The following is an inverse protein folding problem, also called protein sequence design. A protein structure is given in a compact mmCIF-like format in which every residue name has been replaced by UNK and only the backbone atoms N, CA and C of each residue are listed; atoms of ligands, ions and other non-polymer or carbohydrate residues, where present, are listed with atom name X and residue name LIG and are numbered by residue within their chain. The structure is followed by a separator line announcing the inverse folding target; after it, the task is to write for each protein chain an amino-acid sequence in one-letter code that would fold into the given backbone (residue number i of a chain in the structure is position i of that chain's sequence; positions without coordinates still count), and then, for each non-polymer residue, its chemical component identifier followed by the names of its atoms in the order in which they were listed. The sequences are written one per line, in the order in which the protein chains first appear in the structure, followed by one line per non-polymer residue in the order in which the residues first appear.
data_IF_126631390621
#
_entry.id   IF_126631390621
#
_cell.length_a   1.000
_cell.length_b   1.000
_cell.length_c   1.000
_cell.angle_alpha   90.00
_cell.angle_beta   90.00
_cell.angle_gamma   90.00
#
_symmetry.space_group_name_H-M   'P 1'
#
loop_
_entity.id
_entity.type
_entity.pdbx_description
1 polymer ?
#
# COMPACT_ATOMS: atom_id res chain seq x y z
N UNK A 1 -25.26 9.12 -12.57
CA UNK A 1 -26.13 8.40 -12.66
C UNK A 1 -25.71 6.60 -12.55
N UNK A 2 -26.48 5.91 -11.97
CA UNK A 2 -26.24 4.30 -12.20
C UNK A 2 -25.59 3.54 -13.89
N UNK A 3 -24.29 3.75 -13.54
CA UNK A 3 -23.38 3.59 -14.74
C UNK A 3 -23.91 3.26 -15.82
N UNK A 4 -23.63 4.29 -16.55
CA UNK A 4 -23.39 4.28 -18.53
C UNK A 4 -22.84 3.54 -18.81
N UNK A 5 -23.51 2.30 -19.34
CA UNK A 5 -22.28 1.25 -19.98
C UNK A 5 -21.47 2.18 -21.01
N UNK A 6 -21.85 2.79 -22.09
CA UNK A 6 -20.44 3.53 -22.51
C UNK A 6 -19.84 4.34 -22.00
N UNK A 7 -20.05 4.68 -20.64
CA UNK A 7 -19.07 5.40 -20.24
C UNK A 7 -17.44 5.22 -20.25
N UNK A 8 -16.49 5.97 -20.85
CA UNK A 8 -15.18 5.73 -20.65
C UNK A 8 -14.18 6.31 -19.29
N UNK A 9 -15.13 6.54 -18.64
CA UNK A 9 -14.68 7.04 -17.28
C UNK A 9 -15.27 6.59 -16.28
N UNK A 10 -15.12 6.22 -15.21
CA UNK A 10 -15.86 6.06 -13.62
C UNK A 10 -15.78 7.31 -12.41
N UNK A 11 -16.05 7.51 -11.22
CA UNK A 11 -15.75 8.19 -10.07
C UNK A 11 -14.39 7.20 -9.37
N UNK A 12 -13.67 7.41 -9.01
CA UNK A 12 -12.83 6.53 -8.11
C UNK A 12 -12.71 8.21 -7.50
N UNK A 13 -13.21 7.01 -6.17
CA UNK A 13 -13.27 8.04 -4.49
C UNK A 13 -11.66 8.17 -3.87
N UNK A 14 -11.24 8.93 -3.26
CA UNK A 14 -10.19 9.41 -2.82
C UNK A 14 -10.25 9.96 -1.37
N UNK A 15 -9.52 10.03 -0.60
CA UNK A 15 -9.22 10.77 0.66
C UNK A 15 -8.05 11.65 0.20
N UNK A 16 -7.96 12.77 0.59
CA UNK A 16 -6.94 14.22 0.88
C UNK A 16 -7.34 14.51 2.73
N UNK A 17 -5.99 14.37 3.44
CA UNK A 17 -5.29 14.63 4.15
C UNK A 17 -4.39 15.23 4.68
N UNK A 18 -3.51 16.91 5.10
CA UNK A 18 -3.65 17.32 5.62
C UNK A 18 -3.29 18.36 4.88
N UNK A 19 -4.26 18.78 4.34
CA UNK A 19 -4.72 20.26 3.05
C UNK A 19 -3.59 21.46 4.11
N UNK A 20 -3.53 21.70 5.27
CA UNK A 20 -2.86 22.58 5.77
C UNK A 20 -1.06 22.33 6.21
N UNK A 21 -0.85 22.10 4.60
CA UNK A 21 1.10 22.41 4.72
C UNK A 21 1.50 23.26 5.03
N UNK A 22 2.10 23.24 6.03
CA UNK A 22 2.91 24.09 6.37
C UNK A 22 3.91 24.37 4.66
N UNK A 23 4.18 25.86 4.88
CA UNK A 23 4.95 26.45 3.80
C UNK A 23 6.71 25.48 4.11
N UNK A 24 7.23 25.61 2.90
CA UNK A 24 8.36 24.65 2.96
C UNK A 24 9.81 25.72 2.90
N UNK A 25 10.61 25.46 4.03
CA UNK A 25 11.68 26.06 4.12
C UNK A 25 12.92 26.41 2.43
N UNK A 26 12.50 25.92 2.11
CA UNK A 26 12.60 25.55 0.37
C UNK A 26 12.03 26.12 -0.45
N UNK A 27 10.98 26.46 -0.08
CA UNK A 27 9.71 26.49 -1.07
C UNK A 27 9.20 25.53 -2.16
N UNK A 28 9.64 24.21 -2.01
CA UNK A 28 9.46 23.22 -2.56
C UNK A 28 8.20 22.39 -1.86
N UNK A 29 7.24 21.82 -2.24
CA UNK A 29 6.00 21.08 -1.86
C UNK A 29 6.65 19.80 -1.26
N UNK A 30 5.90 19.79 0.12
CA UNK A 30 6.55 18.43 0.83
C UNK A 30 5.49 17.14 -0.18
N UNK A 31 6.19 15.66 0.32
CA UNK A 31 5.85 14.47 -0.59
C UNK A 31 4.39 14.46 -0.28
N UNK A 32 3.88 13.70 -1.61
CA UNK A 32 2.70 12.55 -1.17
C UNK A 32 2.81 11.82 -0.58
N UNK A 33 2.60 11.26 0.52
CA UNK A 33 1.92 9.69 1.13
C UNK A 33 1.04 9.06 0.47
N UNK A 34 1.33 7.80 -0.66
CA UNK A 34 0.00 7.56 -1.68
C UNK A 34 -0.22 6.38 -0.90
N UNK A 35 -1.54 6.01 -0.45
CA UNK A 35 -1.89 4.80 0.43
C UNK A 35 -2.63 4.16 -1.54
N UNK A 36 -2.00 2.54 -1.52
CA UNK A 36 -2.41 2.41 -2.97
C UNK A 36 -3.52 1.45 -2.38
N UNK A 37 -4.62 1.51 -2.58
CA UNK A 37 -5.90 0.85 -2.01
C UNK A 37 -5.80 -0.45 -2.47
N UNK A 38 -6.39 -1.39 -1.40
CA UNK A 38 -6.48 -3.01 -2.10
C UNK A 38 -7.53 -3.05 -1.32
N UNK A 39 -7.77 -4.68 -1.40
CA UNK A 39 -9.16 -5.62 -2.21
C UNK A 39 -10.25 -5.12 -0.57
N UNK A 40 -10.72 -3.88 -0.16
CA UNK A 40 -11.79 -3.25 0.61
C UNK A 40 -12.25 -2.18 0.49
N UNK A 41 -13.06 -1.22 1.09
CA UNK A 41 -13.84 -0.04 1.35
C UNK A 41 -12.19 0.74 1.98
N UNK A 42 -12.52 2.10 1.24
CA UNK A 42 -10.72 2.36 1.29
C UNK A 42 -10.57 3.30 3.00
N UNK A 43 -11.94 2.69 3.07
CA UNK A 43 -12.33 3.77 4.90
C UNK A 43 -11.41 3.25 5.88
N UNK A 44 -11.75 1.64 5.62
CA UNK A 44 -10.70 0.73 6.53
C UNK A 44 -9.64 0.95 6.74
N UNK A 45 -9.09 1.16 5.50
CA UNK A 45 -6.94 1.28 5.79
C UNK A 45 -7.05 3.13 6.10
N UNK A 46 -7.87 3.94 5.87
CA UNK A 46 -8.07 5.14 6.63
C UNK A 46 -7.81 5.64 8.12
N UNK A 47 -8.30 4.74 8.48
CA UNK A 47 -8.52 4.42 10.05
C UNK A 47 -7.20 3.57 10.86
N UNK A 48 -6.70 2.51 9.85
CA UNK A 48 -5.89 1.81 10.49
C UNK A 48 -4.55 1.68 9.75
N UNK A 49 -4.00 2.68 9.35
CA UNK A 49 -2.43 2.54 8.67
C UNK A 49 -1.93 3.87 9.32
N UNK A 50 -1.46 3.33 10.43
CA UNK A 50 -1.42 4.30 11.61
C UNK A 50 0.32 4.84 10.97
N UNK A 51 1.45 3.99 10.28
CA UNK A 51 2.57 4.99 9.53
C UNK A 51 2.88 5.78 9.13
N UNK A 52 1.65 5.66 7.94
CA UNK A 52 1.75 7.25 7.34
C UNK A 52 1.39 8.51 8.09
N UNK A 53 0.23 8.13 9.14
CA UNK A 53 -0.16 9.74 9.67
C UNK A 53 0.92 9.98 11.05
N UNK A 54 1.76 8.96 11.58
CA UNK A 54 2.83 9.24 12.48
C UNK A 54 4.01 10.06 11.87
N UNK A 55 4.00 9.59 10.25
CA UNK A 55 5.37 10.47 9.13
C UNK A 55 4.91 11.56 8.92
N UNK A 56 3.80 11.60 8.70
CA UNK A 56 3.23 12.77 8.07
C UNK A 56 3.51 14.21 8.33
N UNK A 57 3.48 14.15 9.65
CA UNK A 57 3.93 15.69 9.96
C UNK A 57 5.59 16.06 10.11
N UNK A 58 6.05 15.03 10.08
CA UNK A 58 7.75 15.02 10.27
C UNK A 58 8.50 15.35 8.72
N UNK A 59 7.42 15.21 7.43
CA UNK A 59 7.64 15.11 6.52
C UNK A 59 6.70 16.33 5.87
N UNK A 60 6.05 17.01 6.37
CA UNK A 60 5.17 17.78 6.05
C UNK A 60 4.58 17.29 4.47
N UNK A 61 3.78 15.78 5.14
CA UNK A 61 3.54 15.09 3.38
C UNK A 61 2.32 15.49 3.69
N UNK A 62 1.22 15.12 2.38
CA UNK A 62 -0.15 15.19 1.86
C UNK A 62 -0.40 13.75 1.90
N UNK A 63 -1.36 13.61 2.60
CA UNK A 63 -1.66 12.01 2.49
C UNK A 63 -2.52 11.82 1.85
N UNK A 64 -2.77 10.93 0.71
CA UNK A 64 -3.43 10.63 0.02
C UNK A 64 -4.17 8.82 0.09
N UNK A 65 -5.08 8.40 0.31
CA UNK A 65 -5.62 7.26 0.33
C UNK A 65 -6.80 7.12 -1.10
N UNK A 66 -6.23 6.36 -1.99
CA UNK A 66 -6.86 5.85 -3.27
C UNK A 66 -7.66 4.77 -2.91
N UNK A 67 -8.64 4.44 -3.22
CA UNK A 67 -9.25 3.19 -3.22
C UNK A 67 -9.34 2.25 -4.43
N UNK A 68 -8.70 1.38 -4.47
CA UNK A 68 -9.03 0.51 -5.70
C UNK A 68 -10.19 0.23 -6.62
N UNK A 69 -9.93 0.03 -7.35
CA UNK A 69 -11.09 -0.38 -8.91
C UNK A 69 -11.52 -1.67 -8.25
N UNK A 70 -13.32 -1.57 -8.14
CA UNK A 70 -14.43 -2.60 -8.36
C UNK A 70 -14.55 -3.00 -6.06
N UNK A 71 -13.71 -1.52 -5.70
CA UNK A 71 -13.86 -2.01 -4.43
C UNK A 71 -14.67 -0.75 -3.92
N UNK A 72 -15.27 -0.90 -2.28
CA UNK A 72 -16.21 0.25 -1.39
C UNK A 72 -16.56 0.81 -2.20
N UNK A 73 -16.36 2.00 -3.13
CA UNK A 73 -17.37 2.83 -3.46
C UNK A 73 -17.02 3.24 -4.80
N UNK A 74 -15.86 2.79 -5.66
CA UNK A 74 -14.93 2.74 -6.91
C UNK A 74 -15.57 1.84 -7.41
N UNK A 75 -16.69 1.60 -8.45
CA UNK A 75 -17.14 0.30 -9.04
C UNK A 75 -17.42 1.11 -10.20
N UNK A 76 -16.73 0.70 -11.37
CA UNK A 76 -16.99 1.14 -12.59
C UNK A 76 -17.64 -0.08 -12.85
N UNK A 77 -18.45 0.18 -13.97
CA UNK A 77 -19.57 -0.35 -14.18
C UNK A 77 -21.07 -0.84 -13.18
N UNK A 78 -21.07 -0.17 -12.23
CA UNK A 78 -21.99 -0.35 -11.28
C UNK A 78 -22.14 -1.51 -11.34
N UNK A 79 -23.82 -2.27 -11.09
CA UNK A 79 -23.92 -3.49 -10.62
C UNK A 79 -23.31 -4.88 -11.66
N UNK A 80 -22.90 -4.28 -12.99
CA UNK A 80 -22.24 -5.21 -14.07
C UNK A 80 -20.70 -5.46 -13.72
N UNK A 81 -20.41 -5.43 -12.20
CA UNK A 81 -18.76 -5.82 -11.93
C UNK A 81 -18.42 -7.30 -12.59
N UNK A 82 -19.29 -8.33 -12.73
CA UNK A 82 -18.90 -9.44 -13.33
C UNK A 82 -18.68 -9.64 -14.52
N UNK A 83 -19.73 -9.05 -15.39
CA UNK A 83 -19.55 -8.66 -16.68
C UNK A 83 -18.01 -8.14 -17.40
N UNK A 84 -17.74 -7.44 -16.08
CA UNK A 84 -16.36 -6.67 -16.34
C UNK A 84 -15.12 -7.00 -15.84
N UNK A 85 -14.97 -7.42 -15.45
CA UNK A 85 -13.78 -8.11 -14.55
C UNK A 85 -12.33 -8.25 -15.06
N UNK A 86 -12.46 -8.32 -16.57
CA UNK A 86 -11.12 -7.89 -17.28
C UNK A 86 -10.12 -6.54 -16.99
N UNK A 87 -11.59 -5.40 -16.63
CA UNK A 87 -10.64 -4.45 -16.29
C UNK A 87 -9.96 -4.40 -14.67
N UNK A 88 -10.65 -5.59 -13.91
CA UNK A 88 -9.87 -5.27 -12.52
C UNK A 88 -8.24 -6.28 -12.60
N UNK A 89 -7.62 -5.15 -12.80
CA UNK A 89 -6.29 -5.91 -12.94
C UNK A 89 -5.62 -4.93 -12.26
N UNK A 90 -3.89 -5.30 -12.01
CA UNK A 90 -2.90 -4.30 -11.39
C UNK A 90 -2.46 -3.07 -11.80
N UNK A 91 -2.16 -3.20 -13.31
CA UNK A 91 -2.02 -2.47 -14.57
C UNK A 91 -3.09 -1.52 -14.35
N UNK A 92 -4.17 -2.02 -14.46
CA UNK A 92 -5.36 -1.00 -14.71
C UNK A 92 -5.23 0.06 -13.27
N UNK A 93 -5.36 -0.55 -12.03
CA UNK A 93 -5.36 0.19 -10.89
C UNK A 93 -4.36 0.77 -10.79
N UNK A 94 -2.97 0.68 -11.44
CA UNK A 94 -1.55 2.01 -11.26
C UNK A 94 -2.11 2.66 -12.19
N UNK A 95 -2.71 2.66 -13.37
CA UNK A 95 -3.12 3.74 -14.12
C UNK A 95 -3.68 4.76 -13.22
N UNK A 96 -5.15 3.74 -13.29
CA UNK A 96 -5.68 5.02 -11.95
C UNK A 96 -5.17 5.76 -11.28
N UNK A 97 -3.91 5.29 -9.94
CA UNK A 97 -3.23 5.84 -9.41
C UNK A 97 -2.58 6.78 -10.29
N UNK A 98 -1.70 6.88 -11.40
CA UNK A 98 -0.77 7.55 -11.83
C UNK A 98 -2.02 8.67 -12.53
N UNK A 99 -3.32 8.69 -12.62
CA UNK A 99 -4.26 9.46 -13.13
C UNK A 99 -4.39 10.67 -11.96
N UNK A 100 -4.49 9.89 -11.27
CA UNK A 100 -4.88 11.13 -9.77
C UNK A 100 -4.20 11.37 -9.16
N UNK A 101 -3.27 11.11 -9.09
CA UNK A 101 -1.79 11.54 -8.91
C UNK A 101 -1.56 12.96 -9.81
N UNK A 102 -1.72 12.99 -10.98
CA UNK A 102 -1.08 13.81 -11.65
C UNK A 102 -2.07 15.09 -11.60
N UNK A 103 -3.46 14.66 -11.13
CA UNK A 103 -4.80 15.78 -11.04
C UNK A 103 -4.44 16.49 -9.69
N UNK A 104 -4.01 15.73 -8.59
CA UNK A 104 -3.30 16.45 -7.40
C UNK A 104 -2.26 16.77 -7.52
N UNK A 105 -1.41 16.42 -8.23
CA UNK A 105 -0.28 17.50 -8.44
C UNK A 105 -0.90 18.74 -8.90
N UNK A 106 -1.28 19.07 -10.02
CA UNK A 106 -2.05 20.22 -10.89
C UNK A 106 -3.01 20.62 -9.39
N UNK A 107 -4.00 20.26 -9.05
CA UNK A 107 -4.67 20.89 -7.86
C UNK A 107 -4.10 21.40 -6.69
N UNK A 108 -3.26 20.70 -6.04
CA UNK A 108 -1.87 21.52 -4.96
C UNK A 108 -1.16 22.33 -5.52
N UNK A 109 -0.88 22.43 -7.03
CA UNK A 109 0.43 23.61 -7.26
C UNK A 109 1.94 22.79 -6.89
N UNK A 110 1.35 21.38 -7.15
CA UNK A 110 3.12 20.61 -6.67
C UNK A 110 3.53 19.81 -7.59
N UNK A 111 4.09 20.34 -8.64
CA UNK A 111 4.34 19.64 -9.78
C UNK A 111 5.88 18.28 -9.62
N UNK A 112 6.64 19.03 -8.76
CA UNK A 112 7.58 18.58 -7.70
C UNK A 112 7.75 17.46 -6.79
N UNK A 113 6.56 17.82 -6.25
CA UNK A 113 5.84 16.41 -5.38
C UNK A 113 6.52 14.82 -5.34
N UNK A 114 7.58 14.66 -4.12
CA UNK A 114 7.95 13.28 -4.69
C UNK A 114 6.47 12.24 -4.50
N UNK A 115 6.16 11.35 -4.67
CA UNK A 115 5.02 10.24 -4.71
C UNK A 115 5.36 9.28 -3.66
N UNK A 116 5.09 8.83 -2.62
CA UNK A 116 5.73 7.62 -1.89
C UNK A 116 4.98 6.96 -1.78
N UNK A 117 4.80 5.75 -1.91
CA UNK A 117 3.40 4.51 -1.94
C UNK A 117 4.50 3.09 -2.51
N UNK A 118 3.47 2.11 -1.60
CA UNK A 118 4.11 1.01 -2.23
C UNK A 118 5.10 0.13 -1.36
N UNK A 119 5.48 -0.78 -1.75
CA UNK A 119 7.09 -1.35 -0.69
C UNK A 119 8.16 -0.78 -1.59
N UNK A 120 9.38 -0.80 -0.41
CA UNK A 120 10.81 0.45 -1.11
C UNK A 120 11.26 -1.01 -2.03
N UNK A 121 12.26 -0.19 -2.79
CA UNK A 121 13.31 -0.99 -3.75
C UNK A 121 13.91 -2.35 -3.23
N UNK A 122 13.89 -1.66 -2.01
CA UNK A 122 15.23 -3.00 -1.06
C UNK A 122 14.02 -4.06 -0.81
N UNK A 123 12.60 -3.67 -0.31
CA UNK A 123 12.00 -4.80 -0.05
C UNK A 123 12.37 -6.32 -0.13
N UNK A 124 11.94 -6.45 -1.99
CA UNK A 124 12.47 -7.95 -2.28
C UNK A 124 13.61 -8.63 -1.43
N UNK A 125 14.80 -7.95 -1.66
CA UNK A 125 15.95 -8.28 -1.79
C UNK A 125 16.27 -8.47 -0.14
N UNK A 126 15.28 -7.95 0.90
CA UNK A 126 15.59 -7.95 1.88
C UNK A 126 14.96 -9.02 2.65
N UNK A 127 13.88 -9.00 2.63
CA UNK A 127 12.76 -11.11 2.43
C UNK A 127 13.68 -11.78 1.86
N UNK A 128 14.43 -11.71 0.61
CA UNK A 128 15.52 -13.05 0.16
C UNK A 128 16.88 -12.87 1.23
N UNK A 129 17.14 -11.68 1.48
CA UNK A 129 18.05 -11.79 2.73
C UNK A 129 17.55 -12.53 4.07
N UNK A 130 16.99 -12.32 4.48
CA UNK A 130 15.98 -12.70 5.85
C UNK A 130 15.74 -14.41 5.58
N UNK A 131 15.06 -15.05 4.24
CA UNK A 131 15.20 -16.62 3.98
C UNK A 131 16.76 -16.96 4.03
N UNK A 132 17.53 -16.50 3.88
CA UNK A 132 18.69 -17.66 4.02
C UNK A 132 19.49 -17.27 5.02
N UNK A 133 19.34 -16.10 5.87
CA UNK A 133 19.41 -15.81 7.65
C UNK A 133 18.62 -16.90 8.01
N UNK A 134 17.22 -17.16 8.07
CA UNK A 134 16.39 -18.61 8.26
C UNK A 134 16.82 -19.73 8.55
N UNK A 135 17.56 -19.70 7.24
CA UNK A 135 18.29 -21.03 6.44
C UNK A 135 19.29 -21.62 7.40
N UNK A 136 20.23 -20.66 7.37
CA UNK A 136 21.37 -20.65 8.21
C UNK A 136 21.44 -21.18 9.72
N UNK A 137 20.26 -20.42 10.18
CA UNK A 137 19.74 -20.55 11.83
C UNK A 137 19.30 -21.84 12.12
N UNK A 138 18.21 -22.00 11.05
CA UNK A 138 17.55 -23.21 11.07
C UNK A 138 18.60 -24.83 11.66
N UNK A 139 20.03 -24.67 10.88
CA UNK A 139 20.43 -25.58 11.03
C UNK A 139 20.79 -26.36 12.27
N UNK A 140 20.34 -25.47 13.48
CA UNK A 140 20.66 -25.77 14.82
C UNK A 140 19.95 -25.72 15.79
N UNK A 141 19.43 -26.37 16.84
CA UNK A 141 18.51 -25.83 18.08
C UNK A 141 18.80 -24.89 18.61
N UNK A 142 19.62 -23.88 19.08
CA UNK A 142 19.70 -22.74 19.42
C UNK A 142 18.66 -21.56 18.39
N UNK A 143 19.60 -21.82 17.13
CA UNK A 143 19.10 -20.96 16.24
C UNK A 143 18.06 -21.17 15.73
N UNK A 144 17.32 -22.30 15.83
CA UNK A 144 15.64 -22.73 16.32
C UNK A 144 14.80 -22.18 17.00
N UNK A 145 15.56 -22.39 18.20
CA UNK A 145 14.82 -21.65 19.48
C UNK A 145 15.30 -19.58 19.07
N UNK A 146 15.84 -19.61 18.49
CA UNK A 146 16.07 -17.93 18.34
C UNK A 146 15.07 -17.16 17.33
N UNK A 147 14.61 -18.38 16.07
CA UNK A 147 13.80 -17.98 15.02
C UNK A 147 12.35 -18.22 15.64
N UNK A 148 12.02 -18.98 16.75
CA UNK A 148 10.80 -18.99 17.52
C UNK A 148 10.55 -17.57 17.92
N UNK A 149 11.41 -17.07 19.15
CA UNK A 149 11.36 -16.23 19.95
C UNK A 149 11.40 -14.67 18.89
N UNK A 150 12.16 -14.54 17.83
CA UNK A 150 12.10 -13.48 16.96
C UNK A 150 10.50 -13.79 16.09
N UNK A 151 10.22 -14.49 15.78
CA UNK A 151 8.89 -14.40 15.03
C UNK A 151 7.69 -14.65 15.78
N UNK A 152 8.28 -14.59 17.34
CA UNK A 152 6.89 -14.59 18.23
C UNK A 152 5.52 -16.09 18.07
N UNK A 153 6.75 -17.09 17.35
CA UNK A 153 5.72 -18.43 17.02
C UNK A 153 4.90 -18.95 18.07
N UNK A 154 3.76 -19.41 17.54
CA UNK A 154 3.07 -19.85 19.15
C UNK A 154 3.52 -21.52 19.52
N UNK A 155 3.65 -21.89 21.00
CA UNK A 155 4.26 -22.62 22.14
C UNK A 155 3.87 -23.88 20.98
N UNK A 156 3.11 -23.82 20.83
CA UNK A 156 2.78 -25.59 19.74
C UNK A 156 3.55 -25.37 18.55
N UNK A 157 4.13 -24.25 17.53
CA UNK A 157 4.93 -24.55 16.94
C UNK A 157 6.39 -24.59 16.63
N UNK A 158 6.28 -26.24 16.91
CA UNK A 158 8.34 -26.63 17.08
C UNK A 158 8.95 -26.48 16.06
N UNK A 159 9.58 -26.15 15.91
CA UNK A 159 11.06 -25.59 14.83
C UNK A 159 11.73 -27.38 15.62
N UNK A 160 11.62 -28.53 14.84
CA UNK A 160 12.36 -29.59 14.93
C UNK A 160 13.63 -30.07 14.46
N UNK A 161 13.28 -29.54 13.24
CA UNK A 161 14.50 -30.10 12.00
C UNK A 161 14.69 -28.61 10.87
N UNK A 162 15.33 -28.58 10.38
CA UNK A 162 16.26 -26.99 9.17
C UNK A 162 14.62 -27.44 8.06
N UNK A 163 14.29 -28.30 7.88
CA UNK A 163 12.68 -28.60 7.16
C UNK A 163 11.34 -27.75 7.56
N UNK A 164 11.55 -27.56 8.77
CA UNK A 164 10.17 -27.15 9.65
C UNK A 164 10.39 -25.37 9.81
N UNK A 165 11.70 -24.86 9.35
CA UNK A 165 12.11 -23.76 9.44
C UNK A 165 11.97 -23.30 7.73
N UNK A 166 12.16 -24.34 6.70
CA UNK A 166 11.97 -23.78 5.18
C UNK A 166 10.28 -24.10 4.96
N UNK A 167 9.42 -24.75 5.74
CA UNK A 167 8.29 -24.39 5.21
C UNK A 167 7.49 -23.43 6.32
N UNK A 168 8.00 -22.78 7.24
CA UNK A 168 7.28 -21.43 7.69
C UNK A 168 7.11 -20.54 6.47
#
# INVERSE_FOLDING_TARGET
GPGDLNATTYSQRYFVCGEQRQPSANGLPGPIFLYLGNEADVTLYLNNTGLMWENAASFNALLVFAEHRYYGKSVPYGGQVRRHMRYLSAEQAMADYAELVAELKQEFNAPEAAVIGGAPRACAGNVRAGWKLLDSLGATQEGRTRISAAMRLCPDASLNSTDDVLGL
#
